data_IF_195833644808
#
_entry.id   IF_195833644808
#
_cell.length_a   1.000
_cell.length_b   1.000
_cell.length_c   1.000
_cell.angle_alpha   90.00
_cell.angle_beta   90.00
_cell.angle_gamma   90.00
#
_symmetry.space_group_name_H-M   'P 1'
#
loop_
_entity.id
_entity.type
_entity.pdbx_description
1 polymer ?
#
# COMPACT_ATOMS: atom_id res chain seq x y z
N UNK A 1 -14.90 4.58 12.31
CA UNK A 1 -13.63 5.77 12.52
C UNK A 1 -12.13 4.18 12.99
N UNK A 2 -11.90 3.34 12.66
CA UNK A 2 -10.81 2.54 12.67
C UNK A 2 -10.21 2.25 11.31
N UNK A 3 -11.07 2.19 10.48
CA UNK A 3 -11.10 2.09 9.07
C UNK A 3 -10.34 3.42 8.49
N UNK A 4 -10.84 4.53 8.72
CA UNK A 4 -10.80 5.52 8.16
C UNK A 4 -9.08 5.92 9.09
N UNK A 5 -8.84 5.55 10.22
CA UNK A 5 -7.92 6.52 11.18
C UNK A 5 -6.44 5.34 10.48
N UNK A 6 -7.05 3.76 10.01
CA UNK A 6 -6.01 3.18 9.46
C UNK A 6 -5.47 3.42 8.51
N UNK A 7 -6.47 3.51 7.44
CA UNK A 7 -6.11 3.91 5.90
C UNK A 7 -5.10 5.30 5.58
N UNK A 8 -5.62 5.90 6.29
CA UNK A 8 -4.91 7.28 6.64
C UNK A 8 -3.35 7.77 7.28
N UNK A 9 -3.32 6.87 8.24
CA UNK A 9 -2.11 6.33 8.80
C UNK A 9 -1.17 5.19 7.91
N UNK A 10 -1.73 4.38 7.36
CA UNK A 10 -1.05 3.25 6.31
C UNK A 10 -0.39 4.56 4.93
N UNK A 11 -1.32 5.22 4.40
CA UNK A 11 -0.75 6.37 3.70
C UNK A 11 0.47 7.42 3.61
N UNK A 12 -0.12 7.61 5.16
CA UNK A 12 1.01 8.39 5.58
C UNK A 12 2.56 7.76 5.24
N UNK A 13 2.33 6.76 5.84
CA UNK A 13 3.63 5.87 5.84
C UNK A 13 3.95 5.56 4.43
N UNK A 14 3.25 5.50 3.77
CA UNK A 14 4.33 4.91 2.29
C UNK A 14 3.97 6.53 1.83
N UNK A 15 3.89 7.54 2.21
CA UNK A 15 5.03 9.00 1.43
C UNK A 15 6.37 8.91 2.13
N UNK A 16 7.22 7.76 2.38
CA UNK A 16 8.38 7.62 2.76
C UNK A 16 9.66 7.54 1.12
N UNK A 17 8.47 7.80 -0.21
CA UNK A 17 9.59 7.51 -1.19
C UNK A 17 8.57 8.32 -1.80
N UNK A 18 9.62 9.75 -3.52
CA UNK A 18 9.49 10.48 -3.87
C UNK A 18 7.99 9.68 -5.16
N UNK A 19 6.79 10.12 -5.43
CA UNK A 19 5.72 9.31 -6.46
C UNK A 19 5.10 8.17 -5.59
N UNK A 20 5.37 6.98 -4.60
CA UNK A 20 4.58 6.51 -4.13
C UNK A 20 3.69 6.55 -3.68
N UNK A 21 2.99 7.66 -2.50
CA UNK A 21 1.92 7.84 -2.04
C UNK A 21 0.85 8.47 -2.89
N UNK A 22 1.45 9.22 -4.14
CA UNK A 22 0.43 10.17 -4.75
C UNK A 22 0.38 8.77 -5.76
N UNK A 23 1.05 8.15 -6.46
CA UNK A 23 0.76 6.91 -7.21
C UNK A 23 -0.01 6.24 -7.48
N UNK A 24 0.05 5.72 -5.91
CA UNK A 24 -0.69 4.96 -5.43
C UNK A 24 -1.98 4.94 -5.23
N UNK A 25 -2.08 6.44 -4.47
CA UNK A 25 -3.74 7.10 -4.65
C UNK A 25 -4.36 7.21 -5.68
N UNK A 26 -3.24 7.86 -6.79
CA UNK A 26 -4.47 8.09 -8.68
C UNK A 26 -4.81 6.18 -9.10
N UNK A 27 -3.67 5.41 -8.77
CA UNK A 27 -3.82 3.81 -8.99
C UNK A 27 -6.05 3.72 -8.19
N UNK A 28 -5.62 3.38 -6.99
CA UNK A 28 -7.08 3.21 -6.06
C UNK A 28 -7.96 4.25 -6.83
N UNK A 29 -7.79 5.55 -6.55
CA UNK A 29 -9.04 6.51 -7.35
C UNK A 29 -9.26 6.11 -9.01
N UNK A 30 -8.76 5.61 -9.16
CA UNK A 30 -9.14 5.05 -10.87
C UNK A 30 -10.11 3.67 -10.53
N UNK A 31 -9.65 2.80 -10.13
CA UNK A 31 -10.57 2.38 -9.55
C UNK A 31 -11.86 2.39 -8.82
N UNK A 32 -11.45 3.02 -8.00
CA UNK A 32 -12.86 3.71 -7.30
C UNK A 32 -13.94 4.51 -8.46
N UNK A 33 -13.14 5.17 -9.46
CA UNK A 33 -14.15 5.88 -10.64
C UNK A 33 -14.62 4.71 -11.26
N UNK A 34 -13.97 3.71 -11.69
CA UNK A 34 -14.57 2.77 -12.81
C UNK A 34 -15.69 2.22 -12.07
N UNK A 35 -15.79 0.95 -10.86
CA UNK A 35 -16.43 0.68 -10.05
C UNK A 35 -17.61 1.86 -9.72
N UNK A 36 -17.39 3.02 -9.23
CA UNK A 36 -18.34 3.86 -9.49
C UNK A 36 -19.11 4.15 -10.52
N UNK A 37 -18.65 4.42 -11.81
CA UNK A 37 -19.22 4.32 -13.42
C UNK A 37 -20.17 2.64 -13.18
N UNK A 38 -19.50 1.69 -12.76
CA UNK A 38 -20.24 0.38 -13.12
C UNK A 38 -21.62 0.23 -12.21
N UNK A 39 -22.08 0.89 -10.67
CA UNK A 39 -22.83 0.79 -9.74
C UNK A 39 -23.34 1.69 -9.78
N UNK A 40 -23.21 3.04 -10.83
CA UNK A 40 -24.11 4.25 -11.27
C UNK A 40 -24.29 5.48 -10.24
N UNK A 41 -22.72 5.24 -9.55
CA UNK A 41 -22.62 6.15 -8.38
C UNK A 41 -22.06 7.34 -8.47
N UNK A 42 -23.06 7.89 -9.26
CA UNK A 42 -22.42 9.28 -10.18
C UNK A 42 -21.27 10.47 -9.12
N UNK A 43 -21.78 10.38 -7.89
CA UNK A 43 -21.73 11.05 -6.41
C UNK A 43 -19.54 10.51 -6.56
N UNK A 44 -19.96 9.92 -6.21
CA UNK A 44 -18.37 8.73 -6.07
C UNK A 44 -17.96 9.02 -7.17
N UNK A 45 -18.26 8.84 -8.31
CA UNK A 45 -17.26 8.61 -9.58
C UNK A 45 -16.22 10.02 -9.54
N UNK A 46 -17.06 11.03 -9.49
CA UNK A 46 -16.82 12.74 -9.32
C UNK A 46 -15.82 13.08 -8.48
N UNK A 47 -15.84 12.51 -6.96
CA UNK A 47 -15.05 12.91 -6.11
C UNK A 47 -13.75 11.91 -6.39
N UNK A 48 -13.94 10.48 -7.36
CA UNK A 48 -12.62 9.76 -7.17
C UNK A 48 -12.11 9.95 -8.55
N UNK A 49 -12.75 10.91 -9.76
CA UNK A 49 -11.80 11.89 -10.69
C UNK A 49 -11.56 12.96 -10.25
N UNK A 50 -11.85 13.30 -9.42
CA UNK A 50 -11.18 14.49 -8.88
C UNK A 50 -9.32 14.29 -8.14
N UNK A 51 -10.06 13.03 -6.81
CA UNK A 51 -8.74 12.81 -6.79
C UNK A 51 -7.57 12.47 -7.71
N UNK A 52 -8.24 11.57 -8.81
CA UNK A 52 -7.39 11.06 -9.47
C UNK A 52 -6.64 12.39 -10.21
N UNK A 53 -7.66 13.13 -10.69
CA UNK A 53 -7.10 14.80 -11.45
C UNK A 53 -6.03 15.28 -10.75
N UNK A 54 -6.12 15.33 -9.54
CA UNK A 54 -5.37 16.21 -8.43
C UNK A 54 -3.74 15.34 -8.30
N UNK A 55 -4.11 14.04 -7.96
CA UNK A 55 -3.01 13.37 -7.87
C UNK A 55 -2.16 13.22 -9.19
N UNK A 56 -2.53 12.97 -10.40
CA UNK A 56 -2.08 13.23 -11.64
C UNK A 56 -1.46 14.45 -11.68
N UNK A 57 -2.12 15.29 -11.37
CA UNK A 57 -1.48 16.55 -11.71
C UNK A 57 -0.09 17.05 -11.20
N UNK A 58 -0.14 16.54 -10.11
CA UNK A 58 1.19 16.80 -8.92
C UNK A 58 2.15 15.52 -9.49
N UNK A 59 2.20 14.25 -9.80
CA UNK A 59 2.52 13.43 -9.67
C UNK A 59 3.80 13.71 -10.62
N UNK A 60 4.09 14.47 -11.49
CA UNK A 60 5.00 14.92 -12.62
C UNK A 60 6.32 15.55 -11.43
N UNK A 61 5.71 16.59 -10.80
CA UNK A 61 6.64 17.68 -9.60
C UNK A 61 6.73 16.67 -8.40
N UNK A 62 6.56 15.21 -8.06
CA UNK A 62 7.01 14.52 -6.90
C UNK A 62 7.90 13.37 -7.88
N UNK A 63 7.17 12.38 -8.62
CA UNK A 63 7.81 11.24 -9.11
C UNK A 63 9.06 11.32 -10.71
N UNK A 64 9.90 12.02 -10.21
CA UNK A 64 10.93 12.82 -11.16
C UNK A 64 11.76 11.40 -11.60
N UNK A 65 11.62 11.14 -12.18
CA UNK A 65 12.51 9.95 -12.65
C UNK A 65 14.49 9.90 -12.77
N UNK A 66 14.92 11.20 -12.88
CA UNK A 66 16.65 11.22 -13.05
C UNK A 66 16.82 12.33 -11.70
N UNK A 67 15.81 13.41 -11.01
CA UNK A 67 15.93 14.18 -10.14
C UNK A 67 15.14 13.50 -8.80
N UNK A 68 15.20 14.45 -7.64
CA UNK A 68 14.58 14.48 -6.56
C UNK A 68 13.52 15.29 -6.97
N UNK A 69 12.48 14.91 -6.12
CA UNK A 69 11.21 15.45 -6.58
C UNK A 69 11.47 17.00 -6.02
N UNK A 70 10.68 18.14 -7.06
CA UNK A 70 10.70 19.41 -6.84
C UNK A 70 9.78 19.93 -5.82
N UNK A 71 8.46 18.87 -5.59
CA UNK A 71 7.62 19.37 -4.58
C UNK A 71 7.68 17.47 -4.01
N UNK A 72 7.43 17.71 -2.63
CA UNK A 72 7.19 16.91 -1.52
C UNK A 72 5.58 16.68 -1.21
N UNK A 73 4.79 15.62 -1.31
CA UNK A 73 3.93 15.38 -0.56
C UNK A 73 3.34 16.00 0.48
N UNK A 74 3.92 15.55 1.57
CA UNK A 74 4.37 15.59 3.31
C UNK A 74 2.96 15.47 3.81
N UNK A 75 3.62 15.54 5.04
CA UNK A 75 1.87 14.73 6.56
C UNK A 75 0.80 15.30 5.67
N UNK A 76 0.55 16.60 5.57
CA UNK A 76 -0.47 17.14 5.24
C UNK A 76 -1.31 16.59 3.87
N UNK A 77 -0.43 16.20 3.12
CA UNK A 77 -0.80 15.51 1.72
C UNK A 77 -1.40 14.15 1.51
N UNK A 78 -0.50 13.49 2.26
CA UNK A 78 -0.28 11.90 2.77
C UNK A 78 -1.74 11.67 3.55
N UNK A 79 -1.69 12.65 4.09
CA UNK A 79 -3.09 12.36 5.58
C UNK A 79 -4.09 12.61 4.69
N UNK A 80 -4.29 13.87 3.69
CA UNK A 80 -5.76 13.88 3.21
C UNK A 80 -5.66 13.10 1.76
N UNK A 81 -4.89 12.29 1.19
CA UNK A 81 -4.72 11.29 0.31
C UNK A 81 -5.17 10.44 1.11
N UNK A 82 -5.04 9.85 1.97
CA UNK A 82 -5.55 8.53 2.55
C UNK A 82 -6.68 8.77 3.61
N UNK A 83 -7.46 10.13 3.90
CA UNK A 83 -8.45 9.75 4.75
C UNK A 83 -9.48 10.18 3.68
N UNK A 84 -9.42 11.11 1.93
CA UNK A 84 -9.89 10.66 0.89
C UNK A 84 -10.54 9.35 0.57
N UNK A 85 -9.17 8.87 0.23
CA UNK A 85 -10.05 7.53 -0.32
C UNK A 85 -10.43 6.58 0.41
N UNK A 86 -10.32 6.42 2.05
CA UNK A 86 -11.03 6.23 3.45
C UNK A 86 -12.30 6.20 3.07
N UNK A 87 -12.89 7.55 2.88
CA UNK A 87 -13.65 7.91 3.15
C UNK A 87 -14.78 7.44 1.87
N UNK A 88 -14.29 7.77 0.55
CA UNK A 88 -14.86 7.35 -0.75
C UNK A 88 -15.46 5.45 -0.25
N UNK A 89 -13.91 4.64 -0.12
CA UNK A 89 -14.24 3.10 0.39
C UNK A 89 -15.42 3.03 1.21
N UNK A 90 -15.61 3.91 2.26
CA UNK A 90 -17.12 3.59 3.32
C UNK A 90 -18.11 4.29 2.72
N UNK A 91 -18.10 5.47 2.36
CA UNK A 91 -19.55 5.60 1.47
C UNK A 91 -19.86 5.08 0.36
N UNK A 92 -19.27 4.56 -0.26
CA UNK A 92 -19.46 3.92 -2.04
C UNK A 92 -20.31 2.63 -1.23
N UNK A 93 -21.12 2.27 -2.78
CA UNK A 93 -21.89 0.93 -2.41
C UNK A 93 -21.08 0.34 -3.73
N UNK A 94 -20.65 -0.71 -3.29
CA UNK A 94 -19.39 -1.18 -4.79
C UNK A 94 -20.02 -2.11 -5.55
N UNK A 95 -21.03 -2.88 -4.71
CA UNK A 95 -21.71 -4.36 -4.74
C UNK A 95 -22.82 -4.36 -4.36
N UNK A 96 -24.12 -5.12 -4.84
CA UNK A 96 -25.25 -6.18 -4.48
C UNK A 96 -24.82 -6.57 -3.26
N UNK A 97 -23.91 -7.93 -3.97
CA UNK A 97 -23.96 -8.84 -2.79
C UNK A 97 -22.74 -8.22 -1.32
N UNK A 98 -23.57 -8.40 -0.01
CA UNK A 98 -22.67 -7.37 1.49
C UNK A 98 -21.12 -7.94 1.37
N UNK A 99 -21.32 -9.09 1.38
CA UNK A 99 -19.63 -9.77 0.85
C UNK A 99 -18.76 -8.57 -0.24
N UNK A 100 -18.98 -9.00 -1.17
CA UNK A 100 -18.60 -8.57 -2.07
C UNK A 100 -18.53 -6.70 -1.67
N UNK A 101 -19.18 -5.99 -1.38
CA UNK A 101 -18.78 -4.55 -1.39
C UNK A 101 -18.01 -4.40 -0.14
N UNK A 102 -17.77 -4.72 0.59
CA UNK A 102 -16.75 -4.65 1.50
C UNK A 102 -15.42 -5.41 1.26
N UNK A 103 -15.20 -6.19 -0.05
CA UNK A 103 -14.33 -6.80 -0.52
C UNK A 103 -13.57 -5.91 -1.42
N UNK A 104 -14.23 -5.25 -2.47
CA UNK A 104 -13.94 -4.07 -3.23
C UNK A 104 -12.68 -3.34 -2.76
N UNK A 105 -13.10 -2.50 -1.87
CA UNK A 105 -12.42 -1.50 -1.26
C UNK A 105 -11.15 -2.15 -0.60
N UNK A 106 -11.13 -3.16 0.10
CA UNK A 106 -10.18 -3.97 0.73
C UNK A 106 -9.37 -4.48 -0.39
N UNK A 107 -9.64 -4.88 -1.55
CA UNK A 107 -8.63 -5.38 -2.58
C UNK A 107 -8.15 -3.88 -2.99
N UNK A 108 -8.52 -2.73 -3.56
CA UNK A 108 -8.36 -1.56 -4.19
C UNK A 108 -7.19 -1.22 -3.75
N UNK A 109 -7.82 -0.78 -2.24
CA UNK A 109 -6.56 -0.46 -1.17
C UNK A 109 -5.77 -1.44 0.12
N UNK A 110 -5.37 -2.75 -0.94
CA UNK A 110 -4.84 -3.59 -0.67
C UNK A 110 -3.20 -3.45 0.02
N UNK A 111 -2.38 -2.48 -0.91
CA UNK A 111 -0.96 -2.58 -0.56
C UNK A 111 -1.35 -1.28 0.78
N UNK A 112 -1.97 -0.37 0.92
CA UNK A 112 -1.78 0.37 2.73
C UNK A 112 -1.88 -0.43 3.11
N UNK A 113 -3.42 -1.15 3.33
CA UNK A 113 -3.57 -2.36 4.13
C UNK A 113 -2.48 -3.27 4.58
N UNK A 114 -1.80 -3.74 3.60
CA UNK A 114 -0.81 -5.32 3.26
C UNK A 114 0.67 -4.48 4.14
N UNK A 115 0.99 -3.27 4.06
CA UNK A 115 2.27 -2.79 4.48
C UNK A 115 2.46 -2.03 5.92
N UNK A 116 0.83 -1.73 6.26
CA UNK A 116 0.19 -1.64 7.73
C UNK A 116 0.58 -2.75 8.39
N UNK A 117 -0.30 -3.83 7.54
CA UNK A 117 -0.20 -4.91 8.67
C UNK A 117 1.11 -5.66 9.00
N UNK A 118 1.73 -5.85 7.71
CA UNK A 118 3.25 -6.56 7.72
C UNK A 118 3.92 -5.58 8.66
N UNK A 119 4.22 -4.19 8.45
CA UNK A 119 5.00 -3.67 9.34
C UNK A 119 4.77 -3.75 10.73
N UNK A 120 3.55 -3.85 10.95
CA UNK A 120 3.38 -4.05 12.16
C UNK A 120 3.26 -5.23 13.10
N UNK A 121 3.24 -6.84 12.47
CA UNK A 121 3.12 -7.54 12.28
C UNK A 121 4.58 -7.79 12.85
N UNK A 122 5.82 -7.53 12.21
CA UNK A 122 7.55 -7.50 11.94
C UNK A 122 7.62 -6.76 13.13
N UNK A 123 7.08 -5.49 13.69
CA UNK A 123 7.43 -4.99 14.70
C UNK A 123 7.22 -5.29 16.56
N UNK A 124 5.86 -6.10 16.00
CA UNK A 124 5.83 -6.87 17.63
C UNK A 124 6.38 -8.01 17.56
N UNK A 125 6.83 -8.59 15.85
CA UNK A 125 7.78 -10.37 16.21
C UNK A 125 9.33 -9.43 16.68
N UNK A 126 9.57 -8.44 16.29
CA UNK A 126 11.33 -7.90 16.55
C UNK A 126 11.18 -7.47 18.21
N UNK A 127 10.02 -7.29 19.01
CA UNK A 127 9.57 -6.36 20.21
C UNK A 127 9.81 -5.01 20.05
N UNK A 128 10.20 -4.36 19.17
CA UNK A 128 10.14 -2.68 18.62
C UNK A 128 9.16 -2.05 19.45
N UNK A 129 8.12 -2.54 19.40
CA UNK A 129 6.61 -2.00 19.88
C UNK A 129 6.36 -2.70 21.00
N UNK A 130 5.88 -1.96 22.08
CA UNK A 130 4.98 -2.58 23.20
C UNK A 130 3.59 -2.30 23.61
N UNK A 131 3.18 -0.69 22.96
CA UNK A 131 2.12 -0.96 23.15
C UNK A 131 1.49 0.43 21.66
N UNK A 132 -0.04 0.87 21.86
CA UNK A 132 -0.71 1.12 20.84
C UNK A 132 -0.34 2.90 20.58
N UNK A 133 0.12 3.12 21.43
CA UNK A 133 0.93 4.75 21.74
C UNK A 133 2.36 4.75 20.79
N UNK A 134 3.28 3.72 21.56
CA UNK A 134 4.63 3.53 20.66
C UNK A 134 4.26 3.33 19.11
N UNK A 135 3.20 2.22 19.12
CA UNK A 135 3.01 1.83 17.68
C UNK A 135 2.84 3.41 16.59
N UNK A 136 1.90 4.31 17.44
CA UNK A 136 1.55 5.52 16.63
C UNK A 136 2.52 6.02 16.54
N UNK A 137 3.58 6.19 17.39
CA UNK A 137 4.67 7.69 17.02
C UNK A 137 6.10 7.17 16.65
N UNK A 138 5.71 5.59 16.07
CA UNK A 138 6.87 4.82 15.93
C UNK A 138 7.66 5.60 14.08
N UNK A 139 8.76 5.53 14.63
CA UNK A 139 9.26 6.60 13.11
C UNK A 139 10.46 5.63 12.34
N UNK A 140 10.12 4.27 12.68
CA UNK A 140 10.97 3.66 12.01
C UNK A 140 10.82 3.01 10.11
N UNK A 141 12.38 2.73 9.91
CA UNK A 141 12.38 2.67 8.53
C UNK A 141 12.58 0.87 7.77
N UNK A 142 10.90 0.08 8.01
CA UNK A 142 10.68 -1.41 8.04
C UNK A 142 9.60 -1.34 6.86
N UNK A 143 9.33 -0.49 6.39
CA UNK A 143 7.88 -0.45 5.14
C UNK A 143 8.27 -0.86 4.07
N UNK A 144 7.36 -1.94 3.14
CA UNK A 144 8.10 -2.49 2.32
C UNK A 144 8.71 -2.15 1.14
N UNK A 145 8.55 -0.67 1.03
CA UNK A 145 9.37 0.42 0.18
C UNK A 145 10.76 0.15 0.35
N UNK A 146 10.91 0.17 1.70
CA UNK A 146 12.52 -0.09 2.23
C UNK A 146 13.04 -0.95 2.07
N UNK A 147 12.15 -2.12 2.30
CA UNK A 147 12.73 -3.75 2.04
C UNK A 147 13.10 -4.22 0.26
N UNK A 148 12.13 -3.26 -0.22
CA UNK A 148 12.59 -3.31 -1.81
C UNK A 148 13.62 -2.55 -2.16
N UNK A 149 13.62 -1.24 -1.69
CA UNK A 149 15.35 -0.77 -1.43
C UNK A 149 16.23 -1.57 -1.35
N UNK A 150 16.73 -2.39 0.15
CA UNK A 150 16.99 -3.07 0.72
C UNK A 150 17.97 -3.95 -0.03
N UNK A 151 16.80 -4.90 -0.99
CA UNK A 151 16.92 -5.90 -1.71
C UNK A 151 17.58 -5.40 -3.49
N UNK A 152 17.54 -4.10 -3.61
CA UNK A 152 19.02 -3.74 -4.68
C UNK A 152 17.63 -2.72 -5.89
N UNK A 153 16.28 -3.17 -5.41
CA UNK A 153 15.60 -2.61 -6.75
C UNK A 153 15.62 -0.93 -6.94
N UNK A 154 16.20 -0.54 -6.21
CA UNK A 154 16.54 1.07 -6.37
C UNK A 154 14.90 2.05 -5.94
N UNK A 155 14.96 2.96 -6.21
CA UNK A 155 13.80 3.83 -6.37
C UNK A 155 12.76 3.31 -7.25
N UNK A 156 12.98 3.91 -8.50
CA UNK A 156 11.66 3.46 -9.54
C UNK A 156 11.40 1.76 -9.62
N UNK A 157 12.58 0.81 -9.27
CA UNK A 157 12.07 -0.59 -9.09
C UNK A 157 11.10 -0.61 -7.85
N UNK A 158 11.28 -0.08 -6.66
CA UNK A 158 10.34 -0.41 -5.95
C UNK A 158 9.01 0.33 -5.74
N UNK A 159 8.78 1.52 -6.46
CA UNK A 159 7.82 2.43 -6.79
C UNK A 159 7.11 1.59 -7.89
N UNK A 160 7.45 1.25 -9.03
CA UNK A 160 6.93 0.69 -10.09
C UNK A 160 6.80 -1.30 -9.78
N UNK A 161 7.10 -1.56 -8.51
CA UNK A 161 6.75 -2.99 -8.27
C UNK A 161 5.32 -2.75 -7.37
N UNK A 162 5.56 -1.69 -6.87
CA UNK A 162 4.17 -1.49 -5.86
C UNK A 162 2.93 -1.35 -6.33
N UNK A 163 2.90 -0.04 -7.24
CA UNK A 163 1.83 -0.04 -8.65
C UNK A 163 1.46 -1.17 -9.40
N UNK A 164 2.32 -1.86 -9.84
CA UNK A 164 1.73 -3.26 -10.40
C UNK A 164 1.41 -4.23 -9.75
N UNK A 165 1.25 -4.50 -8.19
CA UNK A 165 0.62 -4.89 -7.27
C UNK A 165 -0.35 -4.18 -6.88
N UNK A 166 -0.46 -2.91 -6.77
CA UNK A 166 -2.24 -2.15 -6.24
C UNK A 166 -3.20 -2.44 -7.97
N UNK A 167 -2.25 -2.10 -9.05
CA UNK A 167 -3.06 -2.76 -10.54
C UNK A 167 -3.86 -3.36 -10.48
N UNK A 168 -3.00 -4.56 -10.03
CA UNK A 168 -3.11 -6.61 -9.79
C UNK A 168 -5.16 -6.10 -9.44
N UNK A 169 -4.32 -5.78 -7.54
CA UNK A 169 -5.43 -5.89 -7.02
C UNK A 169 -6.67 -5.52 -7.50
N UNK A 170 -6.06 -4.00 -7.92
CA UNK A 170 -7.79 -3.44 -8.18
C UNK A 170 -8.28 -3.92 -9.31
N UNK A 171 -7.57 -4.56 -10.59
CA UNK A 171 -7.95 -5.63 -11.37
C UNK A 171 -9.23 -6.59 -11.09
N UNK A 172 -8.59 -7.40 -9.94
CA UNK A 172 -9.14 -8.11 -9.13
C UNK A 172 -10.61 -7.73 -8.38
N UNK A 173 -10.73 -7.01 -7.90
CA UNK A 173 -11.83 -5.61 -7.44
C UNK A 173 -12.33 -6.00 -8.34
N UNK A 174 -12.40 -5.60 -9.71
CA UNK A 174 -13.09 -5.08 -11.06
C UNK A 174 -14.02 -6.34 -11.36
N UNK A 175 -13.24 -7.72 -11.29
CA UNK A 175 -13.89 -9.06 -11.83
C UNK A 175 -15.06 -9.43 -10.36
N UNK A 176 -14.86 -8.96 -9.38
CA UNK A 176 -15.85 -9.18 -8.22
C UNK A 176 -17.34 -8.35 -8.55
N UNK A 177 -17.57 -7.76 -9.65
CA UNK A 177 -18.63 -6.66 -8.82
C UNK A 177 -19.92 -7.39 -9.71
N UNK A 178 -19.96 -8.60 -10.43
CA UNK A 178 -20.77 -9.91 -10.79
C UNK A 178 -21.17 -11.30 -9.74
N UNK A 179 -19.88 -11.25 -9.06
CA UNK A 179 -19.50 -12.21 -8.43
C UNK A 179 -20.24 -12.65 -6.80
N UNK A 180 -20.15 -14.11 -6.58
CA UNK A 180 -21.22 -13.74 -5.28
C UNK A 180 -19.70 -13.82 -4.41
N UNK A 181 -20.76 -14.16 -3.24
CA UNK A 181 -19.72 -13.96 -2.07
C UNK A 181 -18.84 -14.92 -1.60
N UNK A 182 -19.11 -16.24 -2.20
CA UNK A 182 -17.71 -17.30 -2.04
C UNK A 182 -16.77 -16.78 -3.15
N UNK A 183 -17.12 -16.20 -4.24
CA UNK A 183 -15.70 -15.67 -5.07
C UNK A 183 -14.88 -14.68 -4.63
N UNK A 184 -15.96 -13.65 -4.03
CA UNK A 184 -14.82 -12.60 -3.41
C UNK A 184 -14.28 -13.37 -1.99
N UNK A 185 -14.49 -14.11 -1.01
CA UNK A 185 -13.73 -14.57 -0.51
C UNK A 185 -12.81 -15.69 -0.72
N UNK A 186 -12.71 -16.44 -2.27
CA UNK A 186 -11.50 -17.03 -2.68
C UNK A 186 -10.09 -16.13 -3.39
N UNK A 187 -10.96 -14.69 -4.18
CA UNK A 187 -9.76 -13.58 -4.67
C UNK A 187 -9.31 -13.32 -3.40
N UNK A 188 -9.75 -13.19 -1.98
CA UNK A 188 -9.07 -12.16 -1.09
C UNK A 188 -8.39 -13.35 -0.29
N UNK A 189 -8.71 -14.38 -0.35
CA UNK A 189 -7.90 -15.48 0.53
C UNK A 189 -6.36 -15.89 -0.35
N UNK A 190 -6.70 -15.75 -1.63
CA UNK A 190 -5.57 -15.84 -2.61
C UNK A 190 -4.52 -14.26 -2.59
N UNK A 191 -5.48 -13.27 -2.11
CA UNK A 191 -4.84 -12.18 -2.56
C UNK A 191 -3.72 -12.33 -0.90
N UNK A 192 -4.06 -12.90 -0.04
CA UNK A 192 -3.69 -13.02 1.25
C UNK A 192 -2.56 -13.89 1.44
N UNK A 193 -2.58 -15.16 0.60
CA UNK A 193 -1.46 -15.84 0.18
C UNK A 193 -0.19 -15.31 -0.62
N UNK A 194 -0.64 -14.53 -1.40
CA UNK A 194 0.07 -13.73 -2.13
C UNK A 194 1.48 -12.61 -1.42
N UNK A 195 0.40 -12.50 -0.60
CA UNK A 195 0.81 -11.25 0.54
C UNK A 195 1.45 -11.62 1.57
N UNK A 196 1.15 -12.89 1.56
CA UNK A 196 2.07 -13.70 3.00
C UNK A 196 3.55 -14.18 2.10
N UNK A 197 3.52 -15.02 1.37
CA UNK A 197 4.71 -15.32 0.41
C UNK A 197 5.51 -13.57 0.05
N UNK A 198 5.05 -13.14 0.05
CA UNK A 198 6.02 -11.61 -0.16
C UNK A 198 6.74 -11.65 0.96
N UNK A 199 6.02 -11.01 1.94
CA UNK A 199 5.98 -10.80 3.11
C UNK A 199 7.00 -11.93 3.32
N UNK A 200 6.80 -13.00 3.55
CA UNK A 200 7.55 -14.42 3.98
C UNK A 200 9.11 -14.38 3.43
N UNK A 201 8.80 -14.08 1.82
CA UNK A 201 10.30 -14.05 0.98
C UNK A 201 11.33 -12.82 1.57
N UNK A 202 10.65 -11.47 1.68
CA UNK A 202 11.61 -10.24 2.31
C UNK A 202 12.16 -10.09 3.23
N UNK A 203 11.41 -11.07 4.41
CA UNK A 203 12.22 -11.79 5.85
C UNK A 203 13.43 -12.56 5.87
N UNK A 204 12.78 -13.49 4.87
CA UNK A 204 13.57 -14.53 4.58
C UNK A 204 15.49 -13.93 4.36
N UNK A 205 14.95 -13.21 2.89
CA UNK A 205 16.51 -12.46 2.26
C UNK A 205 17.06 -11.48 2.79
N UNK A 206 16.26 -10.47 3.64
CA UNK A 206 16.92 -10.15 5.07
C UNK A 206 18.03 -10.69 5.91
N UNK A 207 17.24 -11.80 6.08
CA UNK A 207 17.92 -12.82 6.77
C UNK A 207 19.11 -13.09 6.73
N UNK A 208 19.03 -13.82 4.89
CA UNK A 208 20.33 -14.27 4.25
C UNK A 208 21.72 -13.45 3.99
N UNK A 209 21.04 -12.28 4.12
CA UNK A 209 22.26 -11.01 3.10
C UNK A 209 22.53 -10.21 4.53
N UNK A 210 21.74 -10.44 5.71
CA UNK A 210 22.47 -10.23 7.27
C UNK A 210 23.52 -10.93 7.30
N UNK A 211 23.80 -12.15 7.23
CA UNK A 211 24.10 -13.87 7.53
C UNK A 211 25.30 -13.44 6.85
N UNK A 212 25.13 -13.64 5.59
CA UNK A 212 26.16 -13.13 4.57
C UNK A 212 27.59 -12.09 5.00
N UNK A 213 26.59 -11.19 5.21
CA UNK A 213 27.62 -9.81 5.69
C UNK A 213 28.62 -10.24 6.62
N UNK A 214 27.61 -10.96 7.77
CA UNK A 214 28.18 -11.06 9.19
C UNK A 214 29.53 -12.10 9.13
N UNK A 215 29.21 -12.86 8.31
CA UNK A 215 30.27 -13.99 8.13
C UNK A 215 31.33 -13.32 6.93
N UNK A 216 31.14 -12.64 6.11
CA UNK A 216 32.54 -11.88 5.62
C UNK A 216 33.26 -10.58 6.29
N UNK A 217 32.35 -10.56 7.80
CA UNK A 217 33.19 -9.24 8.26
C UNK A 217 34.05 -10.04 8.94
N UNK A 218 33.64 -11.25 9.65
CA UNK A 218 34.23 -12.42 10.50
C UNK A 218 35.56 -12.78 9.93
N UNK A 219 35.78 -13.15 8.45
CA UNK A 219 36.86 -13.46 7.87
C UNK A 219 37.70 -11.90 7.39
N UNK A 220 36.83 -10.86 7.19
CA UNK A 220 37.90 -9.81 7.11
C UNK A 220 38.41 -9.64 8.89
N UNK A 221 38.15 -9.36 10.15
CA UNK A 221 38.54 -9.06 11.26
C UNK A 221 39.41 -10.63 12.03
N UNK A 222 39.61 -11.38 11.04
CA UNK A 222 40.27 -12.49 11.38
C UNK A 222 40.11 -12.94 12.26
N UNK A 223 39.13 -13.75 12.79
CA UNK A 223 38.45 -14.57 14.32
C UNK A 223 38.16 -15.50 13.68
N UNK A 224 38.56 -15.95 12.78
CA UNK A 224 38.25 -17.37 12.45
C UNK A 224 40.14 -18.61 12.51
#
# INVERSE_FOLDING_TARGET
>A
AIWVVGITNAMNFLDGLDGLATGLAAINATFFTIVSLQTGQGYMGFLSVALLGSCLGFLPYNFRLKEPASIFLGDAGSTFLGFTLAGIAVMGEWAEDRLVNIIIPVLILGVPIFDMTLTTVVRIGTGQVRSVGEWLNFTGRDHFHHRLLDIGLGRIGAVSTIYVIAVWLGLSALVLKGATGTDALLVLLQAGIIFFLIGYFMIFVKKQYTRIERTASRERSGDL
#
